data_IF_427738707410
#
_entry.id   IF_427738707410
#
_cell.length_a   1.000
_cell.length_b   1.000
_cell.length_c   1.000
_cell.angle_alpha   90.00
_cell.angle_beta   90.00
_cell.angle_gamma   90.00
#
_symmetry.space_group_name_H-M   'P 1'
#
loop_
_entity.id
_entity.type
_entity.pdbx_description
1 polymer ?
#
# COMPACT_ATOMS: atom_id res chain seq x y z
N UNK A 1 21.00 3.61 11.97
CA UNK A 1 20.48 4.12 10.64
C UNK A 1 18.73 4.25 10.77
N UNK A 2 18.07 5.66 10.66
CA UNK A 2 16.58 5.45 10.84
C UNK A 2 16.07 5.95 9.42
N UNK A 3 15.47 4.66 9.03
CA UNK A 3 15.06 4.29 7.72
C UNK A 3 13.81 4.70 7.70
N UNK A 4 13.15 6.30 7.16
CA UNK A 4 12.45 6.93 6.76
C UNK A 4 11.30 5.99 6.09
N UNK A 5 10.39 5.02 6.80
CA UNK A 5 10.00 4.42 6.13
C UNK A 5 8.96 5.57 6.23
N UNK A 6 8.64 6.31 5.13
CA UNK A 6 7.70 7.47 4.84
C UNK A 6 6.34 7.26 5.12
N UNK A 7 5.89 6.19 5.45
CA UNK A 7 4.20 6.09 6.66
C UNK A 7 4.05 5.08 7.56
N UNK A 8 5.21 5.05 8.33
CA UNK A 8 5.54 4.81 10.29
C UNK A 8 5.08 3.61 10.64
N UNK A 9 3.99 2.58 9.83
CA UNK A 9 3.52 1.69 10.21
C UNK A 9 4.00 0.39 10.78
N UNK A 10 3.90 -0.92 11.76
CA UNK A 10 4.21 -2.29 11.16
C UNK A 10 4.17 -2.76 10.18
N UNK A 11 5.20 -3.73 10.36
CA UNK A 11 4.95 -5.06 9.04
C UNK A 11 5.00 -6.88 9.54
N UNK A 12 4.09 -6.88 8.96
CA UNK A 12 3.42 -8.50 9.44
C UNK A 12 3.79 -9.00 8.20
N UNK A 13 3.83 -10.44 8.62
CA UNK A 13 3.98 -11.71 7.18
C UNK A 13 3.46 -13.09 7.75
N UNK A 14 2.58 -13.15 6.66
CA UNK A 14 1.47 -14.64 7.01
C UNK A 14 2.29 -15.54 6.15
N UNK A 15 2.96 -17.29 6.25
CA UNK A 15 2.93 -17.46 5.10
C UNK A 15 1.37 -18.54 6.03
N UNK A 16 0.95 -18.97 3.97
CA UNK A 16 -0.27 -20.35 4.31
C UNK A 16 0.27 -21.54 4.05
N UNK A 17 -0.54 -22.52 4.78
CA UNK A 17 -0.42 -23.91 3.98
C UNK A 17 -1.20 -24.04 2.61
N UNK A 18 -0.19 -25.11 2.23
CA UNK A 18 -0.38 -25.41 0.66
C UNK A 18 -0.66 -26.48 0.74
N UNK A 19 -1.78 -27.18 0.16
CA UNK A 19 -1.42 -28.96 -0.38
C UNK A 19 -0.72 -29.03 -0.99
N UNK A 20 -0.18 -28.36 -1.87
CA UNK A 20 0.92 -28.45 -3.29
C UNK A 20 1.97 -27.85 -3.13
N UNK A 21 2.67 -27.76 -1.80
CA UNK A 21 4.27 -28.32 -1.07
C UNK A 21 4.77 -29.04 -2.01
N UNK A 22 4.92 -29.32 -2.96
CA UNK A 22 6.05 -30.47 -3.33
C UNK A 22 7.03 -30.19 -3.03
N UNK A 23 7.81 -31.43 -2.85
CA UNK A 23 9.75 -31.43 -2.35
C UNK A 23 9.92 -29.93 -2.91
N UNK A 24 9.70 -30.14 -4.36
CA UNK A 24 10.47 -28.99 -5.67
C UNK A 24 9.77 -27.96 -5.40
N UNK A 25 8.50 -27.10 -4.59
CA UNK A 25 8.13 -26.13 -5.52
C UNK A 25 8.40 -25.31 -3.69
N UNK A 26 8.75 -26.29 -2.56
CA UNK A 26 8.96 -25.81 -1.30
C UNK A 26 10.04 -24.82 -1.53
N UNK A 27 10.89 -24.16 -1.95
CA UNK A 27 12.25 -23.69 -1.48
C UNK A 27 11.28 -22.20 -2.08
N UNK A 28 10.34 -22.17 -2.92
CA UNK A 28 10.25 -20.81 -3.13
C UNK A 28 9.85 -19.60 -2.21
N UNK A 29 8.51 -20.38 -1.53
CA UNK A 29 7.86 -19.51 -0.43
C UNK A 29 8.69 -19.22 0.66
N UNK A 30 9.70 -20.03 1.22
CA UNK A 30 10.82 -19.96 1.86
C UNK A 30 11.45 -18.99 2.00
N UNK A 31 12.46 -19.32 0.86
CA UNK A 31 12.89 -17.93 -0.28
C UNK A 31 12.57 -16.22 0.11
N UNK A 32 11.13 -16.69 -0.93
CA UNK A 32 10.53 -15.18 -0.47
C UNK A 32 10.01 -14.39 0.84
N UNK A 33 9.74 -15.30 1.60
CA UNK A 33 9.76 -14.96 3.26
C UNK A 33 10.67 -14.29 3.71
N UNK A 34 11.64 -15.32 3.86
CA UNK A 34 13.18 -14.76 4.24
C UNK A 34 13.99 -13.66 3.60
N UNK A 35 13.22 -13.84 2.54
CA UNK A 35 14.02 -12.13 1.51
C UNK A 35 13.10 -10.79 2.12
N UNK A 36 11.79 -11.28 2.62
CA UNK A 36 11.32 -10.23 2.78
C UNK A 36 11.27 -9.41 4.41
N UNK A 37 11.90 -10.98 5.46
CA UNK A 37 11.74 -10.52 6.68
C UNK A 37 13.34 -9.81 6.57
N UNK A 38 14.07 -10.31 6.04
CA UNK A 38 15.99 -9.50 5.91
C UNK A 38 15.37 -7.87 5.21
N UNK A 39 15.01 -7.77 4.15
CA UNK A 39 14.56 -6.73 3.90
C UNK A 39 13.94 -5.50 4.52
N UNK A 40 12.58 -5.86 5.26
CA UNK A 40 11.79 -5.45 5.81
C UNK A 40 12.30 -5.34 7.49
N UNK A 41 13.41 -6.26 7.84
CA UNK A 41 13.24 -5.74 8.85
C UNK A 41 12.29 -6.25 9.99
N UNK A 42 11.43 -7.96 9.54
CA UNK A 42 10.25 -7.89 9.86
C UNK A 42 10.46 -8.35 11.15
N UNK A 43 9.97 -8.47 12.68
CA UNK A 43 10.53 -9.14 13.65
C UNK A 43 9.88 -10.75 13.45
N UNK A 44 10.95 -11.16 14.10
CA UNK A 44 10.58 -13.02 14.06
C UNK A 44 10.75 -13.60 15.68
N UNK A 45 10.58 -14.89 15.55
CA UNK A 45 10.50 -15.33 17.60
C UNK A 45 9.56 -14.95 17.87
N UNK A 46 9.64 -15.14 19.13
CA UNK A 46 8.29 -14.99 20.11
C UNK A 46 7.84 -13.71 20.51
N UNK A 47 6.90 -13.02 20.58
CA UNK A 47 6.48 -11.66 20.34
C UNK A 47 6.74 -10.75 18.34
N UNK A 48 7.46 -11.87 17.78
CA UNK A 48 7.33 -11.73 16.30
C UNK A 48 6.51 -10.98 15.21
N UNK A 49 6.45 -10.76 14.41
CA UNK A 49 4.93 -10.21 13.48
C UNK A 49 5.29 -11.83 11.89
N UNK A 50 5.86 -12.41 11.66
CA UNK A 50 6.35 -13.21 11.52
C UNK A 50 5.11 -14.81 11.44
N UNK A 51 3.98 -15.28 10.99
CA UNK A 51 3.29 -16.22 11.26
C UNK A 51 2.92 -16.83 10.13
N UNK A 52 2.80 -18.30 10.45
CA UNK A 52 2.66 -19.62 9.60
C UNK A 52 1.19 -20.41 9.93
N UNK A 53 0.54 -21.00 9.03
CA UNK A 53 -0.17 -21.77 8.91
C UNK A 53 0.36 -23.37 8.97
N UNK A 54 1.74 -23.20 8.26
CA UNK A 54 2.36 -24.66 8.37
C UNK A 54 2.87 -24.99 9.86
N UNK A 55 2.81 -26.02 10.07
CA UNK A 55 3.41 -26.43 11.07
C UNK A 55 4.64 -26.60 11.30
N UNK A 56 5.66 -26.98 10.09
CA UNK A 56 6.34 -27.29 10.27
C UNK A 56 7.52 -25.73 10.19
N UNK A 57 7.39 -24.91 10.02
CA UNK A 57 7.91 -23.41 10.50
C UNK A 57 7.85 -23.13 11.61
N UNK A 58 6.79 -23.73 11.92
CA UNK A 58 6.81 -23.60 13.94
C UNK A 58 8.84 -23.83 14.41
N UNK A 59 9.24 -24.95 13.90
CA UNK A 59 10.23 -25.48 15.07
C UNK A 59 11.48 -24.67 14.45
N UNK A 60 11.75 -24.02 13.25
CA UNK A 60 12.92 -23.29 13.33
C UNK A 60 12.84 -21.96 14.38
N UNK A 61 11.87 -21.89 15.00
CA UNK A 61 11.38 -20.26 15.50
C UNK A 61 11.49 -19.32 15.02
N UNK A 62 11.64 -19.34 13.74
CA UNK A 62 11.41 -17.75 13.11
C UNK A 62 10.10 -17.61 12.76
N UNK A 63 9.24 -18.04 12.22
CA UNK A 63 7.61 -18.26 12.70
C UNK A 63 6.70 -18.67 13.60
N UNK A 64 5.26 -17.90 14.34
CA UNK A 64 4.83 -18.67 15.18
C UNK A 64 3.65 -19.43 14.32
N UNK A 65 2.78 -19.65 15.25
CA UNK A 65 1.22 -20.45 14.89
C UNK A 65 0.33 -19.07 15.01
N UNK A 66 -0.51 -18.88 13.68
CA UNK A 66 -1.63 -17.87 13.36
C UNK A 66 -2.40 -18.34 14.39
N UNK A 67 -2.12 -17.48 15.87
CA UNK A 67 -3.27 -17.79 17.14
C UNK A 67 -4.31 -16.79 16.90
N UNK A 68 -5.72 -16.98 18.00
CA UNK A 68 -5.86 -16.22 17.84
C UNK A 68 -5.50 -14.60 18.98
N UNK A 69 -5.96 -13.47 18.48
CA UNK A 69 -5.42 -12.49 18.75
C UNK A 69 -3.87 -11.68 18.44
N UNK A 70 -3.34 -12.75 17.44
CA UNK A 70 -1.72 -12.22 17.24
C UNK A 70 -1.88 -11.28 16.30
N UNK A 71 -2.89 -10.85 15.59
CA UNK A 71 -3.12 -9.33 14.71
C UNK A 71 -3.80 -8.40 15.33
N UNK A 72 -4.48 -8.72 16.77
CA UNK A 72 -5.36 -7.73 17.25
C UNK A 72 -4.56 -6.30 16.94
N UNK A 73 -3.20 -5.80 17.14
CA UNK A 73 -2.93 -4.69 17.47
C UNK A 73 -2.47 -3.92 16.16
N UNK A 74 -3.08 -4.86 14.74
CA UNK A 74 -2.71 -3.77 13.53
C UNK A 74 -3.86 -2.99 13.64
N UNK A 75 -3.25 -1.89 13.36
CA UNK A 75 -3.57 -0.50 12.76
C UNK A 75 -3.64 -0.07 11.61
N UNK A 76 -3.97 1.09 10.83
CA UNK A 76 -4.39 1.95 9.62
C UNK A 76 -2.60 1.79 8.65
N UNK A 77 -1.79 2.37 9.39
CA UNK A 77 -0.40 2.44 8.92
C UNK A 77 0.40 1.14 8.24
N UNK A 78 -0.36 -0.18 9.31
CA UNK A 78 0.21 -1.26 9.06
C UNK A 78 0.10 -2.33 7.60
N UNK A 79 1.14 -3.48 7.54
CA UNK A 79 1.23 -3.66 6.21
C UNK A 79 1.17 -5.13 6.41
N UNK A 80 0.21 -5.84 5.80
CA UNK A 80 0.67 -7.63 5.93
C UNK A 80 0.52 -8.28 4.36
N UNK A 81 1.54 -8.81 5.00
CA UNK A 81 2.30 -9.36 3.27
C UNK A 81 1.83 -10.92 3.91
N UNK A 82 0.87 -11.66 2.93
CA UNK A 82 0.34 -12.72 2.64
C UNK A 82 1.36 -13.15 1.68
N UNK A 83 1.81 -14.68 1.66
CA UNK A 83 2.69 -15.65 1.10
C UNK A 83 1.90 -16.76 1.11
N UNK A 84 1.82 -17.54 -0.75
CA UNK A 84 1.52 -18.56 -0.69
C UNK A 84 1.33 -18.56 -2.21
N UNK A 85 1.50 -20.65 -2.30
CA UNK A 85 0.95 -20.71 -3.67
C UNK A 85 -0.94 -19.59 -3.81
N UNK A 86 -0.75 -19.52 -5.27
CA UNK A 86 -2.49 -18.66 -5.88
C UNK A 86 -2.57 -19.35 -6.99
N UNK A 87 -3.97 -18.92 -7.43
CA UNK A 87 -4.87 -19.16 -8.36
C UNK A 87 -5.82 -17.88 -8.35
N UNK A 88 -6.75 -18.03 -9.51
CA UNK A 88 -7.64 -16.78 -9.61
C UNK A 88 -8.69 -17.23 -8.69
N UNK A 89 -8.98 -18.42 -7.72
CA UNK A 89 -9.92 -18.73 -6.90
C UNK A 89 -9.16 -18.92 -5.15
N UNK A 90 -8.20 -19.44 -5.08
CA UNK A 90 -7.62 -19.16 -3.78
C UNK A 90 -6.40 -19.01 -3.26
N UNK A 91 -5.94 -18.88 -2.44
CA UNK A 91 -4.31 -18.24 -1.73
C UNK A 91 -4.21 -19.02 -0.56
N UNK A 92 -3.21 -20.28 -0.93
CA UNK A 92 -2.53 -21.35 0.39
C UNK A 92 -4.20 -22.27 -0.28
N UNK A 93 -4.09 -23.13 1.20
CA UNK A 93 -5.38 -23.61 1.03
C UNK A 93 -7.00 -22.60 1.29
N UNK A 94 -6.54 -21.54 1.27
CA UNK A 94 -7.40 -20.67 1.71
C UNK A 94 -8.60 -19.79 0.18
N UNK A 95 -10.24 -19.95 0.58
CA UNK A 95 -10.56 -19.28 -0.62
C UNK A 95 -10.80 -17.72 -0.04
N UNK A 96 -11.21 -16.90 -0.39
CA UNK A 96 -11.08 -15.50 -0.05
C UNK A 96 -12.61 -15.19 1.47
N UNK A 97 -12.93 -16.16 1.59
CA UNK A 97 -13.89 -16.16 2.74
C UNK A 97 -13.59 -17.14 3.76
N UNK A 98 -12.79 -17.95 3.43
CA UNK A 98 -12.25 -18.85 4.90
C UNK A 98 -10.83 -17.78 5.27
N UNK A 99 -9.75 -17.36 3.72
CA UNK A 99 -9.23 -16.48 4.73
C UNK A 99 -9.47 -14.75 5.32
N UNK A 100 -10.61 -14.42 4.89
CA UNK A 100 -10.80 -13.57 5.64
C UNK A 100 -11.61 -13.85 6.95
N UNK A 101 -12.14 -15.17 7.29
CA UNK A 101 -12.15 -15.60 8.65
C UNK A 101 -10.92 -15.87 8.83
N UNK A 102 -10.45 -16.36 8.81
CA UNK A 102 -8.84 -17.32 9.88
C UNK A 102 -8.10 -15.54 10.06
N UNK A 103 -8.18 -14.75 8.92
CA UNK A 103 -7.25 -13.39 10.02
C UNK A 103 -8.43 -12.50 10.91
N UNK A 104 -9.69 -12.75 10.76
CA UNK A 104 -10.73 -12.39 11.88
C UNK A 104 -10.62 -13.32 13.03
N UNK A 105 -10.13 -14.29 13.26
CA UNK A 105 -9.95 -15.00 14.23
C UNK A 105 -8.69 -15.04 15.10
N UNK A 106 -7.66 -14.25 13.99
CA UNK A 106 -6.58 -13.84 14.67
C UNK A 106 -6.62 -12.86 15.22
N UNK A 107 -7.66 -12.03 15.17
CA UNK A 107 -8.18 -10.94 15.98
C UNK A 107 -7.92 -9.57 14.56
N UNK A 108 -7.46 -9.83 13.33
CA UNK A 108 -7.45 -8.91 12.91
C UNK A 108 -8.52 -7.69 12.67
N UNK A 109 -8.12 -6.25 12.95
CA UNK A 109 -9.57 -5.26 12.78
C UNK A 109 -9.40 -4.19 12.12
N UNK A 110 -8.28 -4.01 12.23
CA UNK A 110 -7.85 -2.70 10.91
C UNK A 110 -6.58 -3.23 10.33
N UNK A 111 -6.17 -2.20 9.13
CA UNK A 111 -4.85 -2.59 7.91
C UNK A 111 -4.72 -1.54 7.46
N UNK A 112 -4.11 -1.33 7.06
CA UNK A 112 -3.01 -0.10 5.92
C UNK A 112 -3.67 -1.28 4.59
N UNK A 113 -2.91 -2.06 4.18
CA UNK A 113 -2.66 -2.87 3.29
C UNK A 113 -2.12 -4.05 3.48
N UNK A 114 -2.96 -5.28 2.77
CA UNK A 114 -2.75 -6.42 2.71
C UNK A 114 -2.65 -6.58 1.71
N UNK A 115 -1.13 -7.27 0.64
CA UNK A 115 -0.87 -7.50 -0.01
C UNK A 115 -0.24 -8.70 -0.26
N UNK A 116 -1.38 -9.53 -1.04
CA UNK A 116 -0.77 -10.90 -1.72
C UNK A 116 0.93 -11.13 -2.66
N UNK A 117 1.41 -11.90 -1.89
CA UNK A 117 2.28 -12.38 -2.54
C UNK A 117 1.91 -13.89 -3.18
N UNK A 118 1.20 -14.24 -3.60
CA UNK A 118 0.70 -15.25 -4.43
C UNK A 118 0.47 -14.76 -6.09
N UNK A 119 0.54 -15.81 -6.94
CA UNK A 119 0.31 -16.01 -8.36
C UNK A 119 -1.27 -15.64 -8.62
N UNK A 120 -1.65 -14.58 -9.32
CA UNK A 120 -2.95 -14.62 -10.11
C UNK A 120 -3.95 -14.00 -8.91
N UNK A 121 -3.86 -13.79 -7.46
CA UNK A 121 -5.13 -13.47 -7.33
C UNK A 121 -5.55 -12.06 -7.83
N UNK A 122 -5.41 -11.24 -8.65
CA UNK A 122 -5.70 -9.81 -9.48
C UNK A 122 -6.45 -10.26 -10.25
N UNK A 123 -6.52 -11.78 -11.27
CA UNK A 123 -6.83 -11.81 -12.21
C UNK A 123 -8.57 -12.11 -12.39
N UNK A 124 -9.24 -12.78 -11.28
CA UNK A 124 -10.76 -12.79 -11.10
C UNK A 124 -11.22 -11.92 -9.55
N UNK A 125 -12.70 -12.35 -9.40
CA UNK A 125 -13.14 -11.79 -8.43
C UNK A 125 -12.54 -12.03 -6.91
N UNK A 126 -11.54 -12.70 -6.81
CA UNK A 126 -10.87 -13.10 -5.23
C UNK A 126 -10.83 -12.03 -4.95
N UNK A 127 -10.14 -11.21 -4.74
CA UNK A 127 -9.98 -9.96 -4.29
C UNK A 127 -10.98 -9.05 -3.43
N UNK A 128 -12.41 -8.98 -4.79
CA UNK A 128 -13.26 -8.21 -4.42
C UNK A 128 -14.52 -9.02 -3.36
N UNK A 129 -14.37 -10.72 -3.29
CA UNK A 129 -14.95 -11.32 -2.38
C UNK A 129 -13.96 -11.22 -1.25
N UNK A 130 -12.50 -11.31 -1.22
CA UNK A 130 -12.10 -11.08 0.16
C UNK A 130 -12.18 -10.00 0.78
N UNK A 131 -12.08 -8.78 -0.35
CA UNK A 131 -12.53 -7.47 0.82
C UNK A 131 -14.05 -7.45 0.90
N UNK A 132 -14.78 -7.92 0.55
CA UNK A 132 -16.24 -7.92 0.92
C UNK A 132 -16.08 -8.93 2.04
N UNK A 133 -15.82 -10.39 2.01
CA UNK A 133 -15.99 -11.20 2.92
C UNK A 133 -15.15 -10.69 4.75
N UNK A 134 -13.70 -9.66 4.56
CA UNK A 134 -13.58 -9.05 5.36
C UNK A 134 -14.26 -7.35 5.90
N UNK A 135 -15.11 -6.87 5.04
CA UNK A 135 -16.16 -6.48 5.71
C UNK A 135 -17.08 -6.94 6.42
N UNK A 136 -17.43 -8.57 6.06
CA UNK A 136 -18.61 -8.86 6.53
C UNK A 136 -18.03 -9.70 8.10
N UNK A 137 -16.60 -9.69 8.08
CA UNK A 137 -16.02 -9.49 9.80
C UNK A 137 -15.74 -8.21 10.08
N UNK A 138 -16.47 -7.30 10.12
CA UNK A 138 -15.41 -5.72 10.98
C UNK A 138 -14.08 -6.06 10.73
N UNK A 139 -13.37 -6.00 9.44
CA UNK A 139 -11.89 -6.17 9.00
C UNK A 139 -12.53 -4.93 7.93
N UNK A 140 -11.33 -3.64 8.80
CA UNK A 140 -11.69 -2.06 8.21
C UNK A 140 -10.24 -2.35 7.29
N UNK A 141 -10.05 -2.51 6.27
CA UNK A 141 -8.55 -1.94 5.40
C UNK A 141 -8.48 -0.60 3.92
N UNK A 142 -7.10 -0.55 4.53
CA UNK A 142 -7.63 0.58 3.05
C UNK A 142 -7.26 0.37 2.36
N UNK A 143 -6.05 -0.84 1.44
CA UNK A 143 -6.23 -1.66 0.62
C UNK A 143 -5.92 -3.01 0.64
N UNK A 144 -6.24 -3.48 -0.65
CA UNK A 144 -6.02 -5.30 -1.04
C UNK A 144 -5.07 -4.95 -2.37
N UNK A 145 -3.98 -5.48 -2.36
CA UNK A 145 -3.31 -6.02 -3.38
C UNK A 145 -2.82 -7.22 -4.03
N UNK A 146 -3.33 -7.18 -5.26
CA UNK A 146 -2.55 -9.10 -5.53
C UNK A 146 -2.26 -8.57 -7.38
N UNK A 147 -1.69 -10.19 -7.47
CA UNK A 147 -0.63 -10.01 -8.56
C UNK A 147 -1.92 -10.17 -9.31
N UNK A 148 -1.83 -9.81 -11.40
CA UNK A 148 -2.64 -10.47 -12.28
C UNK A 148 -1.78 -11.29 -12.76
N UNK A 149 -1.08 -12.23 -12.49
CA UNK A 149 -0.35 -13.01 -13.06
C UNK A 149 0.28 -14.05 -12.36
N UNK A 150 1.00 -14.87 -12.71
CA UNK A 150 2.12 -15.59 -12.02
C UNK A 150 3.05 -14.86 -11.65
N UNK A 151 3.76 -15.11 -10.03
CA UNK A 151 4.21 -14.63 -9.70
C UNK A 151 5.77 -15.35 -9.04
N UNK A 152 6.63 -14.70 -9.71
CA UNK A 152 8.23 -15.53 -9.53
C UNK A 152 9.11 -14.49 -8.23
N UNK A 153 9.33 -15.15 -7.35
CA UNK A 153 10.43 -14.71 -6.15
C UNK A 153 11.65 -14.76 -6.48
N UNK A 154 12.45 -13.30 -6.93
CA UNK A 154 13.91 -13.11 -7.11
C UNK A 154 14.63 -12.11 -6.08
N UNK A 155 15.64 -12.31 -6.30
CA UNK A 155 16.48 -10.67 -5.77
C UNK A 155 16.97 -9.98 -6.71
N UNK A 156 16.78 -8.51 -6.28
CA UNK A 156 17.65 -7.77 -7.12
C UNK A 156 19.55 -8.20 -7.12
N UNK A 157 19.79 -8.01 -8.81
CA UNK A 157 21.18 -8.71 -8.65
C UNK A 157 22.05 -7.20 -7.76
N UNK A 158 21.33 -6.09 -7.78
CA UNK A 158 22.59 -5.32 -7.17
C UNK A 158 22.19 -4.92 -5.43
N UNK A 159 21.23 -5.68 -4.76
CA UNK A 159 20.54 -5.60 -3.80
C UNK A 159 20.32 -6.90 -3.51
N UNK A 160 19.78 -6.63 -1.47
CA UNK A 160 18.67 -7.48 -0.83
C UNK A 160 17.53 -7.24 -1.23
N UNK A 161 17.12 -6.37 -2.22
CA UNK A 161 15.70 -6.16 -2.58
C UNK A 161 15.09 -7.69 -2.94
N UNK A 162 13.49 -8.21 -2.21
CA UNK A 162 12.86 -9.04 -2.73
C UNK A 162 12.21 -8.28 -4.07
N UNK A 163 12.58 -8.92 -5.01
CA UNK A 163 11.98 -8.23 -6.74
C UNK A 163 10.67 -9.32 -6.82
N UNK A 164 9.80 -9.17 -7.85
CA UNK A 164 8.42 -10.40 -7.95
C UNK A 164 8.51 -10.22 -9.34
N UNK A 165 8.97 -10.97 -9.93
CA UNK A 165 8.88 -11.01 -11.75
C UNK A 165 7.07 -11.50 -11.72
N UNK A 166 6.40 -11.06 -12.72
CA UNK A 166 5.38 -11.38 -13.44
C UNK A 166 5.32 -11.87 -14.52
N UNK A 167 4.20 -12.75 -14.99
CA UNK A 167 3.88 -13.93 -15.69
C UNK A 167 4.83 -14.76 -15.86
N UNK A 168 4.42 -15.90 -16.86
CA UNK A 168 5.47 -17.35 -17.00
C UNK A 168 6.78 -17.08 -17.44
N UNK A 169 7.47 -18.07 -16.98
CA UNK A 169 9.24 -17.36 -16.74
C UNK A 169 9.16 -19.25 -17.38
N UNK A 170 9.28 -20.03 -17.19
CA UNK A 170 9.65 -21.28 -18.14
C UNK A 170 9.82 -21.14 -19.78
N UNK A 171 10.88 -20.63 -20.41
CA UNK A 171 11.53 -20.54 -21.25
C UNK A 171 11.64 -18.74 -21.90
N UNK A 172 11.39 -18.56 -21.36
CA UNK A 172 11.89 -16.83 -21.09
C UNK A 172 13.46 -16.48 -20.54
N UNK A 173 13.69 -15.33 -21.88
CA UNK A 173 15.03 -14.80 -21.51
C UNK A 173 15.00 -14.14 -20.70
N UNK A 174 16.52 -13.45 -20.61
CA UNK A 174 17.02 -12.31 -19.34
C UNK A 174 16.04 -11.26 -19.68
N UNK A 175 15.87 -10.52 -20.93
CA UNK A 175 15.18 -9.92 -21.62
C UNK A 175 13.86 -9.76 -21.50
N UNK A 176 12.83 -10.78 -21.58
CA UNK A 176 11.79 -10.85 -21.27
C UNK A 176 11.49 -10.52 -19.72
N UNK A 177 12.45 -11.49 -18.60
CA UNK A 177 12.38 -11.03 -17.46
C UNK A 177 12.38 -9.10 -17.26
N UNK A 178 13.55 -8.81 -17.36
CA UNK A 178 13.32 -7.07 -17.58
C UNK A 178 12.87 -6.34 -18.10
N UNK A 179 11.55 -6.53 -19.23
CA UNK A 179 10.76 -6.39 -20.08
C UNK A 179 9.63 -6.44 -18.52
N UNK A 180 9.58 -7.51 -18.04
CA UNK A 180 8.12 -7.40 -17.37
C UNK A 180 8.85 -6.84 -16.04
N UNK A 181 10.02 -6.19 -15.76
CA UNK A 181 10.18 -5.07 -14.53
C UNK A 181 9.47 -3.71 -14.87
N UNK A 182 9.62 -3.68 -16.09
CA UNK A 182 9.11 -2.05 -16.76
C UNK A 182 7.40 -2.18 -16.70
N UNK A 183 6.79 -3.24 -16.81
CA UNK A 183 5.30 -2.94 -16.22
C UNK A 183 4.82 -2.20 -15.22
N UNK A 184 3.86 -1.41 -15.84
CA UNK A 184 3.11 -0.62 -14.59
C UNK A 184 2.95 -1.05 -13.57
N UNK A 185 2.35 -0.69 -12.63
CA UNK A 185 1.59 -0.85 -11.13
C UNK A 185 0.37 -1.57 -11.48
N UNK A 186 -0.07 -1.23 -12.58
CA UNK A 186 -1.98 -1.14 -12.72
C UNK A 186 -1.78 -2.58 -13.78
N UNK A 187 -0.71 -2.61 -14.59
CA UNK A 187 -0.36 -3.78 -15.45
C UNK A 187 -0.52 -4.70 -14.62
N UNK A 188 0.56 -4.73 -13.28
CA UNK A 188 0.77 -6.18 -12.44
C UNK A 188 -0.15 -6.50 -11.50
N UNK A 189 -0.98 -5.72 -10.97
CA UNK A 189 -1.86 -5.32 -9.83
C UNK A 189 -2.90 -5.17 -10.24
N UNK A 190 -3.72 -5.78 -9.56
CA UNK A 190 -5.00 -5.24 -9.23
C UNK A 190 -4.99 -4.62 -7.55
N UNK A 191 -5.58 -3.53 -7.18
CA UNK A 191 -5.67 -3.12 -6.05
C UNK A 191 -7.15 -2.30 -5.93
N UNK A 192 -7.47 -2.81 -5.07
CA UNK A 192 -9.10 -2.59 -4.42
C UNK A 192 -8.64 -1.25 -3.09
N UNK A 193 -9.48 -0.57 -3.20
CA UNK A 193 -9.33 0.75 -2.41
C UNK A 193 -10.46 -0.21 -0.84
N UNK A 194 -10.65 0.20 0.17
CA UNK A 194 -11.36 -1.02 1.37
C UNK A 194 -11.82 0.88 1.98
N UNK A 195 -12.50 0.63 2.76
CA UNK A 195 -13.39 1.68 3.95
C UNK A 195 -11.91 2.62 4.48
N UNK A 196 -10.51 2.30 4.74
CA UNK A 196 -9.50 3.29 5.32
C UNK A 196 -8.65 3.90 4.26
N UNK A 197 -9.17 3.60 3.01
CA UNK A 197 -8.04 4.08 1.50
C UNK A 197 -7.62 5.99 2.10
N UNK A 198 -8.74 6.46 1.92
CA UNK A 198 -8.53 8.39 2.60
C UNK A 198 -7.70 8.60 3.81
N UNK A 199 -8.21 7.63 4.82
CA UNK A 199 -7.55 7.51 6.07
C UNK A 199 -5.62 7.88 5.85
N UNK A 200 -5.53 6.73 5.22
CA UNK A 200 -4.26 6.34 5.41
C UNK A 200 -2.88 7.22 4.02
N UNK A 201 -4.13 7.39 2.99
CA UNK A 201 -3.71 8.32 1.93
C UNK A 201 -2.42 7.68 0.88
N UNK A 202 -2.74 6.01 0.84
CA UNK A 202 -1.53 5.41 -0.24
C UNK A 202 -1.51 5.60 -1.57
N UNK A 203 -2.95 5.86 -2.05
CA UNK A 203 -3.04 6.53 -3.57
C UNK A 203 -1.90 6.70 -4.90
N UNK A 204 -0.95 7.66 -4.00
CA UNK A 204 -0.09 7.96 -4.63
C UNK A 204 1.21 7.21 -4.86
N UNK A 205 1.39 5.73 -3.91
CA UNK A 205 2.27 4.48 -4.64
C UNK A 205 1.76 3.46 -5.18
N UNK A 206 0.44 3.97 -6.11
CA UNK A 206 0.26 2.87 -6.90
C UNK A 206 -0.07 3.92 -8.10
N UNK A 207 -0.01 4.79 -7.87
CA UNK A 207 0.26 5.46 -9.40
C UNK A 207 1.86 5.50 -9.96
N UNK A 208 1.78 5.34 -11.46
CA UNK A 208 3.36 5.02 -11.98
C UNK A 208 3.69 6.94 -12.00
N UNK A 209 4.92 7.01 -12.34
CA UNK A 209 5.56 8.25 -12.49
C UNK A 209 4.43 9.25 -13.21
N UNK A 210 4.57 8.82 -14.59
CA UNK A 210 3.64 9.71 -15.23
C UNK A 210 2.41 9.74 -14.65
N UNK A 211 1.59 9.37 -13.84
CA UNK A 211 0.51 9.00 -13.80
C UNK A 211 0.64 10.41 -12.40
N UNK A 212 1.78 10.28 -11.39
CA UNK A 212 1.95 10.98 -10.26
C UNK A 212 2.52 12.27 -11.28
N UNK A 213 3.32 12.66 -11.83
CA UNK A 213 3.29 14.10 -12.35
C UNK A 213 2.44 14.52 -12.98
N UNK A 214 1.69 13.84 -13.81
CA UNK A 214 -0.02 14.59 -14.04
C UNK A 214 -0.81 14.61 -13.35
N UNK A 215 -0.77 13.53 -11.79
CA UNK A 215 -1.58 14.45 -10.79
C UNK A 215 -1.33 15.93 -10.22
N UNK A 216 0.28 15.70 -9.93
CA UNK A 216 0.87 16.96 -9.80
C UNK A 216 0.65 18.43 -10.60
N UNK A 217 1.32 18.29 -11.95
CA UNK A 217 0.56 19.20 -13.33
C UNK A 217 -0.94 19.53 -12.61
N UNK A 218 -2.02 18.71 -12.60
CA UNK A 218 -3.43 19.27 -12.22
C UNK A 218 -3.56 19.96 -11.00
N UNK A 219 -2.97 19.98 -9.96
CA UNK A 219 -2.97 19.85 -8.54
C UNK A 219 -2.10 21.47 -8.90
N UNK A 220 -1.39 21.80 -9.40
CA UNK A 220 -0.49 23.25 -10.07
C UNK A 220 -1.82 24.20 -10.57
N UNK A 221 -2.26 23.55 -11.44
CA UNK A 221 -3.64 24.00 -12.47
C UNK A 221 -4.45 24.56 -10.96
N UNK A 222 -5.16 23.84 -10.25
CA UNK A 222 -5.67 24.04 -9.15
C UNK A 222 -5.78 25.40 -8.54
N UNK A 223 -4.13 25.01 -7.80
CA UNK A 223 -3.77 26.28 -7.13
C UNK A 223 -3.59 27.30 -8.08
N UNK A 224 -3.07 27.31 -9.51
CA UNK A 224 -3.48 28.69 -9.74
C UNK A 224 -4.85 29.49 -10.13
N UNK A 225 -5.65 28.09 -10.38
CA UNK A 225 -7.32 28.52 -10.85
C UNK A 225 -7.80 29.47 -9.20
N UNK A 226 -7.64 28.89 -8.64
CA UNK A 226 -7.85 29.43 -6.95
C UNK A 226 -7.28 30.17 -6.77
N UNK A 227 -6.01 30.88 -7.05
CA UNK A 227 -5.48 32.18 -6.99
C UNK A 227 -5.76 33.19 -7.83
N UNK A 228 -5.94 33.20 -9.26
CA UNK A 228 -6.90 33.72 -9.73
C UNK A 228 -8.19 34.12 -9.19
N UNK A 229 -8.80 33.40 -9.29
CA UNK A 229 -9.95 33.23 -8.29
C UNK A 229 -10.21 34.73 -7.26
N UNK A 230 -9.50 34.33 -6.47
CA UNK A 230 -9.03 35.02 -4.99
C UNK A 230 -8.58 36.87 -5.57
N UNK A 231 -7.64 36.99 -6.29
CA UNK A 231 -7.53 37.90 -7.48
C UNK A 231 -8.68 39.02 -7.90
N UNK A 232 -9.41 37.68 -8.57
CA UNK A 232 -10.86 38.71 -9.41
C UNK A 232 -12.08 38.96 -8.33
N UNK A 233 -11.96 38.34 -7.35
CA UNK A 233 -12.87 38.24 -6.05
C UNK A 233 -12.77 39.79 -5.11
N UNK A 234 -11.20 40.04 -5.00
CA UNK A 234 -10.91 41.10 -4.25
C UNK A 234 -10.80 42.34 -4.95
N UNK A 235 -10.98 42.16 -6.62
CA UNK A 235 -11.55 43.04 -7.56
C UNK A 235 -12.35 43.74 -7.51
N UNK A 236 -13.31 42.90 -7.26
CA UNK A 236 -14.66 43.31 -7.19
C UNK A 236 -15.43 43.61 -6.26
N UNK A 237 -14.73 43.89 -5.01
CA UNK A 237 -15.22 44.33 -3.66
C UNK A 237 -15.37 45.95 -3.83
N UNK A 238 -16.34 46.19 -4.45
CA UNK A 238 -15.89 48.05 -4.34
C UNK A 238 -15.96 48.46 -2.81
N UNK A 239 -14.29 48.99 -2.93
CA UNK A 239 -14.06 49.30 -1.51
C UNK A 239 -15.33 50.41 -1.11
N UNK A 240 -15.60 50.11 0.35
CA UNK A 240 -16.81 50.71 0.51
C UNK A 240 -15.94 52.22 0.99
N UNK A 241 -16.58 53.19 0.47
CA UNK A 241 -15.28 54.57 0.59
C UNK A 241 -16.00 55.24 1.77
N UNK A 242 -16.91 54.47 2.44
CA UNK A 242 -17.98 55.17 3.35
C UNK A 242 -16.87 55.44 4.83
N UNK A 243 -15.80 54.92 4.96
CA UNK A 243 -15.15 54.11 6.47
C UNK A 243 -13.56 55.55 5.93
N UNK A 244 -13.21 56.16 5.28
CA UNK A 244 -11.67 56.99 5.15
C UNK A 244 -12.27 57.78 5.98
N UNK A 245 -11.34 58.02 7.14
CA UNK A 245 -11.13 59.55 8.11
C UNK A 245 -10.71 60.99 7.29
N UNK A 246 -11.50 61.33 7.29
CA UNK A 246 -11.10 62.63 6.66
C UNK A 246 -9.84 63.08 7.08
N UNK A 247 -8.80 63.10 6.35
CA UNK A 247 -7.54 63.16 6.47
C UNK A 247 -7.06 65.01 6.10
N UNK A 248 -7.53 65.88 7.19
CA UNK A 248 -7.21 67.25 6.82
C UNK A 248 -5.70 67.28 6.64
N UNK A 249 -5.63 67.90 5.66
CA UNK A 249 -4.18 68.36 4.77
C UNK A 249 -3.98 69.50 5.32
N UNK A 250 -3.74 69.91 6.27
CA UNK A 250 -3.49 71.08 6.71
C UNK A 250 -2.71 72.04 5.85
N UNK A 251 -2.92 72.55 4.91
CA UNK A 251 -1.96 73.29 4.10
C UNK A 251 -2.05 75.01 5.19
N UNK A 252 -1.28 75.01 5.39
CA UNK A 252 -0.11 75.86 6.41
C UNK A 252 -0.44 77.17 5.61
N UNK A 253 -0.99 78.15 5.14
CA UNK A 253 -0.75 79.25 4.30
C UNK A 253 0.50 80.52 4.90
N UNK A 254 1.89 80.35 4.20
CA UNK A 254 2.25 81.45 4.39
C UNK A 254 2.36 82.55 4.81
N UNK A 255 2.78 83.30 5.56
CA UNK A 255 2.20 85.02 6.10
C UNK A 255 3.59 85.47 5.58
N UNK A 256 3.94 86.38 4.67
CA UNK A 256 4.75 87.26 4.29
C UNK A 256 4.73 88.26 5.52
N UNK A 257 5.80 88.31 6.40
CA UNK A 257 5.81 89.68 6.81
C UNK A 257 6.61 91.21 6.43
N UNK A 258 6.11 92.19 6.14
CA UNK A 258 6.56 92.78 5.95
C UNK A 258 6.87 93.48 7.00
#
# INVERSE_FOLDING_TARGET
MATNSKQGGDRYLLILDTKRDSSEEKGKIDFLADSYIKYFNIPTGTGGRCFSTRKKDFTKGVFRALDANVLSNCGPTDKLYICGHGNKSECGDHDAKSLAKLLSKAGLKRIGLITFKSCCIGQSDFLDKFMASCGAKAIQMGYAKGYKDSLYANKHPDTDKPISVIGKIKGKTTQQVADSRLKTNTERFKILKGPLADDVQWDDRFLSEAQLQEKLKLNREKEVDKTNKNILGAVNDPLSVDDLPSYDFGMKTVIELS
#
